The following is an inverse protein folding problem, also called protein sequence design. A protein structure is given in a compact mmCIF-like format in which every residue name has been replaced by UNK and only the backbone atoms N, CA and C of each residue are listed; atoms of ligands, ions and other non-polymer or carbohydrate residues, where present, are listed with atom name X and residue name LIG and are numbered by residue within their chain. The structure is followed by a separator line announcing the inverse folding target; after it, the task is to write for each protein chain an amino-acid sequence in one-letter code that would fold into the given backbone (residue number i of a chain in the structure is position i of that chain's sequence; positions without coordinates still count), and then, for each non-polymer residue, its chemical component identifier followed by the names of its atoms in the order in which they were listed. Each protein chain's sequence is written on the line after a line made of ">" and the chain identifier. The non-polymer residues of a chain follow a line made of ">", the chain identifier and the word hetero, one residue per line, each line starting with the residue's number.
data_IF_696355023256
#
_entry.id   IF_696355023256
#
_cell.length_a   1.000
_cell.length_b   1.000
_cell.length_c   1.000
_cell.angle_alpha   90.00
_cell.angle_beta   90.00
_cell.angle_gamma   90.00
#
_symmetry.space_group_name_H-M   'P 1'
#
loop_
_entity.id
_entity.type
_entity.pdbx_description
1 polymer ?
#
# COMPACT_ATOMS: atom_id res chain seq x y z
N UNK A 1 -20.18 48.73 73.56
CA UNK A 1 -20.22 47.84 74.09
C UNK A 1 -20.88 46.78 72.45
N UNK A 2 -20.24 46.30 72.37
CA UNK A 2 -20.52 44.46 72.57
C UNK A 2 -21.51 44.16 71.93
N UNK A 3 -21.55 43.15 71.33
CA UNK A 3 -20.45 42.20 70.48
C UNK A 3 -21.44 40.69 69.74
N UNK A 4 -21.03 39.72 69.33
CA UNK A 4 -21.80 39.02 68.59
C UNK A 4 -22.58 38.76 67.16
N UNK A 5 -21.58 38.52 65.49
CA UNK A 5 -21.43 36.90 65.66
C UNK A 5 -22.28 36.37 65.51
N UNK A 6 -22.75 35.79 63.92
CA UNK A 6 -23.90 34.65 64.10
C UNK A 6 -24.01 34.95 62.22
N UNK A 7 -23.11 33.89 61.46
CA UNK A 7 -23.16 33.31 59.94
C UNK A 7 -24.06 32.48 59.82
N UNK A 8 -25.28 32.41 58.92
CA UNK A 8 -25.77 31.50 58.18
C UNK A 8 -26.40 32.18 57.20
N UNK A 9 -25.36 32.29 55.98
CA UNK A 9 -25.94 32.63 54.79
C UNK A 9 -25.04 31.99 53.80
N UNK A 10 -25.33 30.87 53.47
CA UNK A 10 -24.27 30.72 51.99
C UNK A 10 -24.51 29.20 51.88
N UNK A 11 -25.75 28.47 51.73
CA UNK A 11 -25.88 26.62 51.83
C UNK A 11 -27.42 26.52 50.81
N UNK A 12 -27.54 27.28 49.73
CA UNK A 12 -28.82 26.75 48.58
C UNK A 12 -27.98 27.19 46.97
N UNK A 13 -27.05 27.83 46.87
CA UNK A 13 -26.92 28.04 45.64
C UNK A 13 -25.25 27.71 44.74
N UNK A 14 -25.22 26.46 44.30
CA UNK A 14 -24.23 26.04 43.43
C UNK A 14 -24.57 24.41 43.17
N UNK A 15 -25.87 24.30 42.81
CA UNK A 15 -26.12 22.53 42.71
C UNK A 15 -27.06 22.84 41.13
N UNK A 16 -27.06 23.57 40.33
CA UNK A 16 -27.86 23.77 39.52
C UNK A 16 -27.47 23.46 37.78
N UNK A 17 -25.89 23.83 38.18
CA UNK A 17 -25.41 23.85 36.69
C UNK A 17 -25.00 22.54 36.25
N UNK A 18 -25.57 21.58 35.78
CA UNK A 18 -24.99 19.99 35.35
C UNK A 18 -26.69 20.06 34.72
N UNK A 19 -26.94 20.51 34.76
CA UNK A 19 -28.38 19.93 33.39
C UNK A 19 -28.30 20.27 32.05
N UNK A 20 -26.92 20.33 31.82
CA UNK A 20 -26.81 19.73 30.01
C UNK A 20 -26.88 17.97 29.84
N UNK A 21 -28.16 17.41 29.67
CA UNK A 21 -28.40 16.51 28.93
C UNK A 21 -28.56 16.92 27.56
N UNK A 22 -27.30 16.99 26.80
CA UNK A 22 -27.56 16.65 25.63
C UNK A 22 -28.07 14.94 24.93
N UNK A 23 -28.99 14.91 25.02
CA UNK A 23 -29.37 13.29 24.43
C UNK A 23 -28.01 12.99 24.03
N UNK A 24 -27.39 11.62 24.42
CA UNK A 24 -26.33 11.40 24.08
C UNK A 24 -26.80 9.91 22.84
N UNK A 25 -26.40 10.64 21.58
CA UNK A 25 -27.15 10.04 20.40
C UNK A 25 -25.90 9.00 20.47
N UNK A 26 -26.29 8.09 21.05
CA UNK A 26 -24.89 7.16 20.71
C UNK A 26 -25.30 5.85 20.97
N UNK A 27 -26.38 5.30 21.85
CA UNK A 27 -26.81 4.50 22.81
C UNK A 27 -28.26 4.17 22.26
N UNK A 28 -28.06 3.13 21.17
CA UNK A 28 -28.99 2.25 20.45
C UNK A 28 -28.91 0.38 21.03
N UNK A 29 -29.86 0.44 21.66
CA UNK A 29 -30.35 -0.89 22.32
C UNK A 29 -30.20 -1.84 21.10
N UNK A 30 -29.14 -3.18 21.55
CA UNK A 30 -29.15 -4.06 20.30
C UNK A 30 -30.38 -4.90 19.27
N UNK A 31 -31.40 -4.76 19.73
CA UNK A 31 -32.85 -4.86 18.84
C UNK A 31 -33.15 -3.71 17.71
N UNK A 32 -32.35 -2.62 17.82
CA UNK A 32 -32.51 -1.68 16.62
C UNK A 32 -31.12 -1.41 16.00
N UNK A 33 -31.42 -0.91 14.73
CA UNK A 33 -30.22 -0.86 13.78
C UNK A 33 -29.97 0.95 14.09
N UNK A 34 -28.86 1.11 14.12
CA UNK A 34 -28.62 2.56 14.94
C UNK A 34 -28.32 3.19 13.87
N UNK A 35 -29.05 4.56 13.59
CA UNK A 35 -28.95 5.19 12.69
C UNK A 35 -27.24 5.78 12.42
N UNK A 36 -26.80 5.60 11.25
CA UNK A 36 -25.36 5.45 10.55
C UNK A 36 -25.55 7.14 10.39
N UNK A 37 -24.61 8.38 11.24
CA UNK A 37 -23.82 9.11 11.28
C UNK A 37 -23.77 9.72 9.68
N UNK A 38 -24.14 10.29 8.95
CA UNK A 38 -23.84 10.45 7.53
C UNK A 38 -22.27 12.04 7.61
N UNK A 39 -21.22 11.23 7.20
CA UNK A 39 -20.39 12.59 7.07
C UNK A 39 -20.32 13.13 5.86
N UNK A 40 -18.65 13.89 5.41
CA UNK A 40 -19.33 15.17 4.53
C UNK A 40 -19.21 14.03 3.31
N UNK A 41 -19.65 14.76 2.20
CA UNK A 41 -20.19 13.99 0.78
C UNK A 41 -18.24 13.65 -0.15
N UNK A 42 -18.49 12.45 -0.94
CA UNK A 42 -17.70 11.71 -1.43
C UNK A 42 -16.60 13.06 -1.81
N UNK A 43 -15.52 13.12 -2.22
CA UNK A 43 -14.99 14.21 -2.65
C UNK A 43 -13.59 13.40 -3.82
N UNK A 44 -13.35 13.85 -4.59
CA UNK A 44 -11.79 13.17 -5.81
C UNK A 44 -11.18 13.58 -4.76
N UNK A 45 -9.85 12.62 -5.06
CA UNK A 45 -8.53 12.66 -4.13
C UNK A 45 -7.54 13.43 -5.27
N UNK A 46 -7.43 14.36 -4.33
CA UNK A 46 -6.81 15.34 -5.11
C UNK A 46 -5.59 15.48 -4.69
N UNK A 47 -4.07 15.91 -5.20
CA UNK A 47 -2.54 15.63 -4.61
C UNK A 47 -2.02 16.94 -5.20
N UNK A 48 -1.38 17.70 -4.34
CA UNK A 48 -0.18 19.00 -4.72
C UNK A 48 0.44 18.66 -5.67
N UNK A 49 0.40 17.28 -6.81
CA UNK A 49 1.68 17.01 -7.52
C UNK A 49 0.02 16.84 -8.89
N UNK A 50 -0.66 16.66 -9.04
CA UNK A 50 -1.80 16.54 -9.57
C UNK A 50 -1.60 17.31 -11.20
N UNK A 51 -1.44 18.78 -10.80
CA UNK A 51 -1.03 19.56 -11.46
C UNK A 51 0.28 19.72 -12.46
N UNK A 52 1.46 19.18 -12.39
CA UNK A 52 2.55 18.83 -12.53
C UNK A 52 2.80 17.59 -13.17
N UNK A 53 2.00 16.61 -12.56
CA UNK A 53 1.49 15.68 -14.03
C UNK A 53 0.64 15.74 -14.83
N UNK A 54 -0.66 16.78 -14.39
CA UNK A 54 -1.11 17.00 -15.95
C UNK A 54 -0.36 17.84 -16.85
N UNK A 55 0.70 18.56 -16.78
CA UNK A 55 1.86 19.29 -17.15
C UNK A 55 2.50 18.70 -18.21
N UNK A 56 2.88 17.49 -18.08
CA UNK A 56 3.13 16.78 -18.76
C UNK A 56 2.57 15.86 -19.86
N UNK A 57 1.36 16.35 -20.01
CA UNK A 57 0.51 15.26 -20.98
C UNK A 57 0.99 15.96 -22.45
N UNK A 58 1.08 15.21 -23.14
CA UNK A 58 1.40 15.23 -24.63
C UNK A 58 2.90 15.28 -24.87
N UNK A 59 3.96 15.43 -23.87
CA UNK A 59 5.14 15.71 -23.98
C UNK A 59 5.85 14.09 -23.88
N UNK A 60 4.99 13.30 -24.38
CA UNK A 60 6.00 11.91 -24.19
C UNK A 60 4.76 11.19 -25.51
N UNK A 61 5.74 10.65 -26.81
CA UNK A 61 5.18 10.37 -27.80
C UNK A 61 3.75 8.97 -27.20
N UNK A 62 2.91 9.08 -27.97
CA UNK A 62 1.70 8.25 -27.23
C UNK A 62 1.73 6.75 -27.82
N UNK A 63 2.75 6.54 -28.75
CA UNK A 63 3.24 4.75 -29.13
C UNK A 63 4.26 4.60 -27.75
N UNK A 64 4.63 5.39 -26.96
CA UNK A 64 5.25 4.47 -25.54
C UNK A 64 4.06 4.24 -24.63
N UNK A 65 4.42 3.00 -24.72
CA UNK A 65 3.03 2.40 -23.37
C UNK A 65 4.31 2.21 -22.29
N UNK A 66 3.50 2.26 -21.51
CA UNK A 66 3.78 2.24 -19.61
C UNK A 66 2.93 0.86 -19.12
N UNK A 67 3.52 0.40 -18.14
CA UNK A 67 2.91 -0.47 -17.07
C UNK A 67 3.29 0.00 -15.75
N UNK A 68 2.38 -0.69 -14.57
CA UNK A 68 3.03 -0.19 -13.43
C UNK A 68 3.04 -2.36 -13.03
N UNK A 69 4.15 -2.36 -12.63
CA UNK A 69 4.58 -3.82 -11.87
C UNK A 69 4.07 -3.57 -10.44
N UNK A 70 4.71 -4.67 -9.37
CA UNK A 70 4.36 -4.80 -8.26
C UNK A 70 4.76 -3.34 -7.65
N UNK A 71 4.17 -3.05 -6.58
CA UNK A 71 4.97 -1.50 -5.70
C UNK A 71 3.92 -2.36 -4.03
N UNK A 72 4.45 -2.80 -3.72
CA UNK A 72 4.34 -3.98 -2.48
C UNK A 72 4.76 -2.86 -1.23
N UNK A 73 4.17 -3.68 -0.30
CA UNK A 73 4.22 -2.71 1.32
C UNK A 73 5.39 -3.82 1.38
N UNK A 74 7.07 -3.50 1.70
CA UNK A 74 7.62 -4.58 2.37
C UNK A 74 8.40 -4.19 3.65
N UNK A 75 7.44 -3.01 4.26
CA UNK A 75 7.86 -2.26 5.88
C UNK A 75 7.28 -3.85 6.75
N UNK A 76 6.60 -4.73 6.56
CA UNK A 76 5.72 -5.73 7.48
C UNK A 76 5.15 -5.19 8.88
N UNK A 77 5.13 -4.11 8.37
CA UNK A 77 4.07 -3.61 10.11
C UNK A 77 2.45 -3.61 9.72
N UNK A 78 2.09 -4.21 10.77
CA UNK A 78 1.04 -4.40 11.08
C UNK A 78 -0.04 -3.66 12.19
N UNK A 79 -1.23 -3.83 12.45
CA UNK A 79 -1.79 -3.31 13.50
C UNK A 79 -2.71 -4.36 13.95
N UNK A 80 -2.42 -4.49 15.35
CA UNK A 80 -3.78 -5.59 16.39
C UNK A 80 -3.90 -5.27 17.45
N UNK A 81 -4.22 -3.39 17.26
CA UNK A 81 -5.17 -2.79 18.44
C UNK A 81 -6.48 -2.36 17.72
N UNK A 82 -7.41 -2.61 18.53
CA UNK A 82 -8.66 -1.67 18.15
C UNK A 82 -9.75 -2.86 17.35
N UNK A 83 -9.82 -4.22 17.98
CA UNK A 83 -10.54 -4.66 17.21
C UNK A 83 -10.60 -5.32 15.50
N UNK A 84 -9.13 -5.03 15.22
CA UNK A 84 -8.96 -5.39 14.03
C UNK A 84 -7.58 -5.79 13.65
N UNK A 85 -7.20 -7.04 12.89
CA UNK A 85 -5.73 -7.00 12.53
C UNK A 85 -5.49 -6.62 11.00
N UNK A 86 -4.96 -5.80 10.80
CA UNK A 86 -4.50 -5.74 9.33
C UNK A 86 -3.38 -4.85 9.33
N UNK A 87 -2.90 -4.93 8.03
CA UNK A 87 -1.66 -3.75 6.98
C UNK A 87 -1.80 -2.71 7.39
N UNK A 88 -0.48 -2.29 8.03
CA UNK A 88 -0.46 -0.39 8.47
C UNK A 88 -0.88 0.57 7.42
N UNK A 89 -0.05 -0.03 6.01
CA UNK A 89 -0.55 0.26 4.99
C UNK A 89 -1.29 0.00 3.93
N UNK A 90 -1.19 0.67 2.81
CA UNK A 90 -2.38 0.11 1.80
C UNK A 90 -1.59 -0.72 0.59
N UNK A 91 -2.06 -2.03 0.55
CA UNK A 91 -1.62 -2.76 -0.12
C UNK A 91 -1.86 -2.32 -2.30
N UNK A 92 -2.70 -0.94 -2.33
CA UNK A 92 -2.89 -0.80 -3.55
C UNK A 92 -1.93 0.50 -3.71
N UNK A 93 -0.99 0.66 -3.64
CA UNK A 93 0.23 1.58 -3.68
C UNK A 93 0.95 1.84 -5.32
N UNK A 94 0.23 0.63 -6.12
CA UNK A 94 0.43 0.27 -7.39
C UNK A 94 -0.30 1.19 -8.32
N UNK A 95 -1.90 0.66 -7.82
CA UNK A 95 -3.07 1.86 -8.40
C UNK A 95 -2.73 3.03 -8.06
N UNK A 96 -2.07 3.71 -7.26
CA UNK A 96 -1.91 5.04 -7.22
C UNK A 96 -0.96 5.04 -7.79
N UNK A 97 0.05 5.06 -8.53
CA UNK A 97 1.21 5.06 -9.43
C UNK A 97 0.44 4.70 -10.26
N UNK A 98 -0.54 3.65 -11.06
CA UNK A 98 -1.12 3.88 -12.49
C UNK A 98 -2.45 5.15 -12.36
N UNK A 99 -2.80 5.64 -11.94
CA UNK A 99 -3.59 6.72 -11.23
C UNK A 99 -2.73 8.21 -11.77
N UNK A 100 -1.29 8.35 -11.15
CA UNK A 100 -0.83 8.84 -11.43
C UNK A 100 -0.09 9.27 -12.94
N UNK A 101 0.38 8.40 -13.68
CA UNK A 101 0.72 7.96 -15.42
C UNK A 101 -0.64 7.88 -16.30
N UNK A 102 -2.25 8.19 -15.91
CA UNK A 102 -2.95 8.17 -16.48
C UNK A 102 -3.09 9.80 -16.19
N UNK A 103 -2.85 10.41 -15.45
CA UNK A 103 -2.84 11.86 -15.23
C UNK A 103 -1.77 12.62 -15.68
N UNK A 104 -0.78 12.12 -15.85
CA UNK A 104 0.13 12.36 -16.72
C UNK A 104 0.09 11.97 -18.16
N UNK A 105 -1.13 11.41 -18.40
CA UNK A 105 -1.32 11.31 -20.30
C UNK A 105 -0.61 10.37 -20.75
N UNK A 106 0.38 9.68 -20.55
CA UNK A 106 0.74 8.51 -21.04
C UNK A 106 0.07 7.49 -21.51
N UNK A 107 0.11 6.68 -22.02
CA UNK A 107 -0.16 5.42 -22.70
C UNK A 107 -0.05 4.41 -21.51
N UNK A 108 -0.75 3.63 -20.80
CA UNK A 108 -1.32 2.63 -19.70
C UNK A 108 -1.67 1.62 -20.11
N UNK A 109 -0.80 0.44 -19.77
CA UNK A 109 -1.05 -0.97 -20.35
C UNK A 109 -1.42 -1.27 -19.15
N UNK A 110 -2.53 -2.56 -18.68
CA UNK A 110 -2.77 -3.03 -17.60
C UNK A 110 -1.48 -4.37 -17.66
N UNK A 111 -0.98 -4.35 -16.78
CA UNK A 111 -0.07 -5.44 -16.56
C UNK A 111 -0.23 -6.13 -15.17
N UNK A 112 -1.05 -5.58 -14.27
CA UNK A 112 -1.00 -5.57 -12.53
C UNK A 112 -2.09 -7.53 -12.71
N UNK A 113 -3.11 -7.24 -13.29
CA UNK A 113 -4.16 -8.37 -13.32
C UNK A 113 -4.26 -8.55 -14.73
N UNK A 114 -3.12 -9.81 -15.24
CA UNK A 114 -3.43 -9.95 -16.45
C UNK A 114 -4.00 -11.46 -16.47
N UNK A 115 -4.93 -11.73 -16.22
CA UNK A 115 -5.78 -13.21 -15.97
C UNK A 115 -6.73 -12.80 -17.07
N UNK A 116 -7.10 -11.70 -17.80
CA UNK A 116 -8.33 -11.64 -18.61
C UNK A 116 -7.18 -11.46 -19.43
N UNK A 117 -6.58 -10.75 -19.87
CA UNK A 117 -6.05 -11.37 -20.86
C UNK A 117 -5.32 -12.65 -21.21
N UNK A 118 -4.76 -13.52 -20.46
CA UNK A 118 -4.57 -14.30 -21.38
C UNK A 118 -5.16 -15.60 -20.76
N UNK A 119 -6.50 -15.69 -20.14
CA UNK A 119 -7.61 -16.40 -20.19
C UNK A 119 -8.51 -16.48 -21.79
N UNK A 120 -8.58 -15.14 -21.95
CA UNK A 120 -9.07 -15.01 -23.11
C UNK A 120 -8.17 -15.41 -24.39
N UNK A 121 -7.28 -15.43 -24.71
CA UNK A 121 -6.27 -15.64 -25.35
C UNK A 121 -6.30 -17.56 -25.08
N UNK A 122 -6.73 -18.02 -24.03
CA UNK A 122 -6.53 -19.11 -23.89
C UNK A 122 -7.86 -20.21 -24.53
N UNK A 123 -8.67 -19.16 -24.32
CA UNK A 123 -10.14 -19.39 -24.72
C UNK A 123 -10.31 -18.98 -26.22
N UNK A 124 -9.38 -18.42 -26.79
CA UNK A 124 -9.58 -18.33 -28.31
C UNK A 124 -10.34 -16.79 -29.06
N UNK A 125 -10.85 -15.85 -27.53
CA UNK A 125 -11.56 -15.21 -27.92
C UNK A 125 -10.87 -13.94 -28.75
N UNK A 126 -9.56 -14.08 -27.92
CA UNK A 126 -8.72 -12.59 -28.62
C UNK A 126 -7.17 -13.49 -28.66
N UNK A 127 -6.25 -12.58 -29.79
CA UNK A 127 -4.93 -13.42 -29.76
C UNK A 127 -4.16 -12.48 -28.81
N UNK A 128 -2.92 -13.40 -28.55
CA UNK A 128 -2.18 -12.56 -27.28
C UNK A 128 -1.39 -11.98 -28.34
N UNK A 129 -0.88 -11.54 -29.49
CA UNK A 129 -0.54 -10.93 -30.71
C UNK A 129 -0.74 -9.59 -30.78
N UNK A 130 -1.81 -9.55 -30.50
CA UNK A 130 -2.50 -8.21 -30.78
C UNK A 130 -2.58 -7.32 -29.36
N UNK A 131 -2.41 -7.39 -28.09
CA UNK A 131 -1.89 -6.73 -27.33
C UNK A 131 -0.93 -5.63 -27.45
N UNK A 132 -1.22 -4.85 -27.04
CA UNK A 132 -0.06 -3.82 -26.96
C UNK A 132 1.34 -4.20 -25.65
N UNK A 133 2.44 -4.20 -26.44
CA UNK A 133 3.73 -4.39 -26.02
C UNK A 133 3.38 -3.51 -24.94
N UNK A 134 4.34 -4.02 -23.44
CA UNK A 134 4.92 -2.56 -22.77
C UNK A 134 6.26 -2.26 -23.30
N UNK A 135 6.32 -0.92 -23.48
CA UNK A 135 7.70 -0.46 -23.53
C UNK A 135 8.90 -0.11 -22.05
N UNK A 136 7.90 0.71 -20.94
CA UNK A 136 8.37 1.03 -20.35
C UNK A 136 7.62 0.57 -18.40
N UNK A 137 7.92 -0.01 -17.61
CA UNK A 137 7.30 -0.72 -16.26
C UNK A 137 7.75 -0.07 -14.90
N UNK A 138 7.23 0.49 -13.91
CA UNK A 138 7.11 1.21 -12.47
C UNK A 138 7.05 0.27 -11.80
N UNK A 139 7.89 0.05 -11.13
CA UNK A 139 7.93 -1.12 -9.91
C UNK A 139 8.96 -0.37 -8.78
N UNK A 140 8.48 -1.10 -7.34
CA UNK A 140 8.91 -0.57 -6.05
C UNK A 140 8.47 -1.16 -5.12
N UNK A 141 8.76 -0.79 -3.58
CA UNK A 141 8.43 -1.07 -2.52
C UNK A 141 7.98 0.14 -1.87
N UNK A 142 7.45 0.27 -0.77
CA UNK A 142 7.13 0.96 0.47
C UNK A 142 8.17 -0.09 1.78
N UNK A 143 9.54 0.64 1.66
CA UNK A 143 10.87 -0.07 2.21
C UNK A 143 10.45 -0.02 3.85
N UNK A 144 10.29 1.00 4.14
CA UNK A 144 10.71 1.40 5.82
C UNK A 144 8.86 1.92 6.30
N UNK A 145 8.80 1.90 7.93
CA UNK A 145 7.66 2.42 8.36
C UNK A 145 8.25 2.41 9.63
N UNK A 146 8.36 3.91 10.07
CA UNK A 146 9.58 4.03 11.17
C UNK A 146 8.47 5.07 12.24
N UNK A 147 8.15 4.64 12.98
CA UNK A 147 7.86 5.57 14.60
C UNK A 147 8.87 6.07 15.18
N UNK A 148 8.95 7.66 15.37
CA UNK A 148 10.08 7.88 16.15
C UNK A 148 9.23 9.00 17.11
N UNK A 149 9.45 7.91 18.32
CA UNK A 149 9.02 8.76 19.06
C UNK A 149 9.83 10.33 19.44
N UNK A 150 9.14 11.37 19.80
CA UNK A 150 9.27 12.83 19.96
C UNK A 150 8.63 13.15 20.90
N UNK A 151 8.89 14.49 21.41
CA UNK A 151 9.11 14.79 22.83
C UNK A 151 7.96 15.44 23.53
N UNK A 152 7.66 15.63 24.96
CA UNK A 152 5.94 15.73 25.51
C UNK A 152 6.48 16.51 26.25
N UNK A 153 5.43 17.44 27.05
CA UNK A 153 5.44 18.17 28.80
C UNK A 153 4.38 17.58 29.20
N UNK A 154 4.64 17.28 30.35
CA UNK A 154 3.63 16.94 31.55
C UNK A 154 3.67 17.34 32.24
N UNK A 155 2.49 18.58 32.91
CA UNK A 155 2.32 19.15 34.15
C UNK A 155 1.01 18.91 34.68
N UNK A 156 1.42 18.36 35.37
CA UNK A 156 0.56 18.04 36.97
C UNK A 156 0.59 18.78 38.08
N UNK A 157 -0.56 19.72 38.67
CA UNK A 157 -0.99 19.59 39.98
C UNK A 157 -1.78 19.48 40.29
N UNK A 158 -2.14 19.43 41.60
CA UNK A 158 -3.22 18.83 42.60
C UNK A 158 -4.23 18.24 41.88
N UNK A 159 -3.40 17.07 40.73
CA UNK A 159 -4.47 16.65 40.27
C UNK A 159 -5.27 17.05 39.07
N UNK A 160 -4.73 18.38 38.53
CA UNK A 160 -5.01 19.20 37.95
C UNK A 160 -4.12 18.55 36.61
N UNK A 161 -3.94 17.67 35.29
CA UNK A 161 -3.16 17.82 34.21
C UNK A 161 -2.87 18.45 33.14
N UNK A 162 -2.09 18.83 32.75
CA UNK A 162 -2.25 19.03 31.10
C UNK A 162 -0.50 18.29 30.45
N UNK A 163 -0.93 18.32 29.74
CA UNK A 163 -0.21 16.69 28.77
C UNK A 163 0.25 17.13 27.02
N UNK A 164 1.25 17.50 26.69
CA UNK A 164 1.49 17.88 25.51
C UNK A 164 2.01 16.23 24.65
N UNK A 165 1.93 15.96 23.48
CA UNK A 165 2.57 14.74 23.28
C UNK A 165 2.84 15.12 21.76
N UNK A 166 4.24 14.96 21.26
CA UNK A 166 4.90 14.77 19.63
C UNK A 166 5.27 13.93 18.99
N UNK A 167 5.06 12.91 18.17
CA UNK A 167 5.30 11.39 17.46
C UNK A 167 5.56 12.00 16.13
N UNK A 168 6.32 11.65 15.67
CA UNK A 168 6.76 10.99 14.47
C UNK A 168 6.62 9.72 13.39
N UNK A 169 6.34 9.90 12.15
CA UNK A 169 5.98 8.63 11.75
C UNK A 169 6.85 9.01 10.93
N UNK A 170 8.25 8.11 9.81
CA UNK A 170 8.55 7.89 8.61
C UNK A 170 8.15 6.71 7.75
N UNK A 171 8.07 7.28 6.75
CA UNK A 171 8.14 6.67 5.72
C UNK A 171 9.00 6.70 4.25
N UNK A 172 9.35 5.78 3.58
CA UNK A 172 10.18 5.68 2.71
C UNK A 172 9.49 4.59 1.46
N UNK A 173 9.95 4.84 0.35
CA UNK A 173 9.42 3.57 -0.68
C UNK A 173 10.90 4.41 -1.81
N UNK A 174 10.87 3.36 -2.77
CA UNK A 174 11.78 3.26 -3.32
C UNK A 174 10.68 3.18 -5.27
N UNK A 175 10.62 3.87 -6.24
CA UNK A 175 10.00 3.55 -7.12
C UNK A 175 11.29 3.33 -8.67
N UNK A 176 11.51 2.26 -9.21
CA UNK A 176 11.89 1.87 -10.31
C UNK A 176 11.53 2.21 -11.03
N UNK A 177 11.63 2.83 -12.60
CA UNK A 177 11.52 2.53 -13.87
C UNK A 177 12.23 1.57 -14.87
N UNK A 178 11.68 0.80 -15.93
CA UNK A 178 12.64 0.02 -16.21
C UNK A 178 12.02 -0.48 -17.09
N UNK A 179 12.85 -0.33 -18.67
CA UNK A 179 13.09 -1.13 -20.10
C UNK A 179 12.41 -1.96 -20.34
N UNK A 180 11.17 -3.22 -20.39
CA UNK A 180 10.59 -3.96 -20.51
C UNK A 180 11.16 -4.92 -21.49
N UNK A 181 12.12 -4.47 -22.81
CA UNK A 181 12.63 -4.85 -23.69
C UNK A 181 14.53 -5.76 -23.07
N UNK A 182 14.63 -4.55 -22.41
CA UNK A 182 16.07 -4.98 -21.80
C UNK A 182 16.17 -5.53 -20.93
N UNK A 183 15.48 -5.10 -19.62
CA UNK A 183 15.37 -5.26 -18.36
C UNK A 183 16.45 -4.35 -17.58
N UNK A 184 16.78 -3.29 -17.78
CA UNK A 184 17.49 -2.15 -17.49
C UNK A 184 16.70 -1.54 -17.15
N UNK A 185 17.59 -1.14 -15.40
CA UNK A 185 16.67 -0.10 -14.84
C UNK A 185 17.44 1.42 -15.43
N UNK A 186 16.18 2.24 -15.62
CA UNK A 186 16.73 3.48 -16.53
C UNK A 186 16.84 4.19 -15.49
N UNK A 187 15.94 4.75 -14.49
CA UNK A 187 15.25 5.52 -13.53
C UNK A 187 15.32 5.32 -12.12
N UNK A 188 15.39 5.43 -11.05
CA UNK A 188 14.88 5.07 -10.02
C UNK A 188 15.11 6.24 -8.86
N UNK A 189 13.89 6.57 -7.48
CA UNK A 189 13.55 7.54 -7.17
C UNK A 189 13.84 7.11 -5.50
N UNK A 190 14.42 7.24 -5.00
CA UNK A 190 13.87 6.98 -3.13
C UNK A 190 13.09 7.81 -2.30
N UNK A 191 12.62 7.66 -2.09
CA UNK A 191 11.94 9.11 -1.44
C UNK A 191 11.30 8.94 -0.02
N UNK A 192 11.60 9.69 1.44
CA UNK A 192 11.41 9.64 2.23
C UNK A 192 10.41 10.79 2.91
N UNK A 193 9.46 10.71 3.67
CA UNK A 193 8.98 11.66 4.54
C UNK A 193 8.38 11.73 6.40
N UNK A 194 8.63 12.79 6.76
CA UNK A 194 8.32 11.88 7.94
C UNK A 194 6.39 12.98 8.42
N UNK A 195 5.77 12.01 8.58
CA UNK A 195 4.38 12.39 9.04
C UNK A 195 4.37 13.32 10.74
N UNK A 196 4.11 13.96 10.62
CA UNK A 196 4.08 14.42 12.41
C UNK A 196 2.45 14.58 12.74
N UNK A 197 2.78 14.14 14.11
CA UNK A 197 1.57 14.11 15.18
C UNK A 197 2.01 14.45 16.14
N UNK A 198 0.57 15.18 16.93
CA UNK A 198 0.73 15.70 17.93
C UNK A 198 -0.80 15.65 18.53
N UNK A 199 -0.37 15.69 20.18
CA UNK A 199 -1.71 15.32 20.85
C UNK A 199 -1.85 16.14 22.22
N UNK A 200 -2.79 16.71 22.28
CA UNK A 200 -2.90 17.90 23.54
C UNK A 200 -4.00 17.35 24.25
N UNK A 201 -3.59 17.07 25.54
CA UNK A 201 -4.98 16.39 26.36
C UNK A 201 -4.63 16.91 27.74
N UNK A 202 -5.80 17.49 28.68
CA UNK A 202 -5.79 18.43 29.90
C UNK A 202 -7.00 17.15 30.57
N UNK A 203 -6.89 16.82 31.79
CA UNK A 203 -7.69 16.44 32.39
C UNK A 203 -7.42 16.49 34.27
N UNK A 204 -8.21 16.13 34.65
CA UNK A 204 -8.21 16.24 36.08
C UNK A 204 -8.67 14.66 36.76
N UNK A 205 -7.76 14.29 37.73
CA UNK A 205 -7.72 13.33 38.26
C UNK A 205 -7.78 13.97 40.41
N UNK A 206 -9.08 12.97 40.63
CA UNK A 206 -9.28 13.11 42.15
C UNK A 206 -9.60 11.86 42.81
N UNK A 207 -8.97 11.59 44.06
CA UNK A 207 -9.12 10.41 45.16
C UNK A 207 -10.44 10.84 45.71
N UNK A 208 -11.39 9.89 46.37
CA UNK A 208 -12.45 9.86 46.78
C UNK A 208 -12.87 8.66 47.69
N UNK A 209 -12.04 8.60 49.04
CA UNK A 209 -11.24 7.49 49.83
C UNK A 209 -10.29 6.63 48.60
N UNK A 210 -10.84 5.87 48.55
CA UNK A 210 -9.96 4.62 47.61
C UNK A 210 -10.88 4.51 45.99
N UNK A 211 -11.71 5.60 45.42
CA UNK A 211 -11.52 5.66 44.41
C UNK A 211 -11.00 6.66 43.62
N UNK A 212 -10.25 6.23 42.49
CA UNK A 212 -10.06 7.80 41.59
C UNK A 212 -10.71 7.68 40.67
N UNK A 213 -11.52 9.24 40.45
CA UNK A 213 -12.35 9.76 39.32
C UNK A 213 -11.38 10.67 38.50
N UNK A 214 -11.73 10.07 37.43
CA UNK A 214 -10.50 10.64 36.10
C UNK A 214 -11.18 11.25 35.21
N UNK A 215 -11.50 12.67 34.77
CA UNK A 215 -12.02 13.47 33.83
C UNK A 215 -10.95 13.76 32.72
N UNK A 216 -10.93 13.12 31.62
CA UNK A 216 -9.47 13.97 30.60
C UNK A 216 -10.48 14.22 29.09
N UNK A 217 -10.07 15.29 28.75
CA UNK A 217 -10.55 15.76 27.42
C UNK A 217 -9.07 16.33 26.79
N UNK A 218 -9.14 15.57 24.98
CA UNK A 218 -7.65 16.06 24.41
C UNK A 218 -8.00 15.85 23.09
N UNK A 219 -7.71 16.26 22.09
CA UNK A 219 -7.38 15.72 20.73
C UNK A 219 -5.79 15.63 20.37
N UNK A 220 -6.33 15.06 18.95
CA UNK A 220 -5.17 14.84 18.14
C UNK A 220 -5.21 15.25 16.86
N UNK A 221 -3.96 15.63 16.40
CA UNK A 221 -3.98 16.09 14.74
C UNK A 221 -3.00 15.49 14.21
N UNK A 222 -2.96 14.90 13.24
CA UNK A 222 -1.97 13.69 12.50
C UNK A 222 -2.39 14.02 10.86
N UNK A 223 -1.56 14.39 10.10
CA UNK A 223 -1.26 13.61 8.91
C UNK A 223 -1.90 12.63 8.56
N UNK A 224 -3.02 12.47 7.04
CA UNK A 224 -3.62 11.44 6.75
C UNK A 224 -2.04 10.75 6.29
N UNK A 225 -1.86 9.35 6.86
CA UNK A 225 -0.47 8.74 6.37
C UNK A 225 -0.89 7.75 5.04
N UNK A 226 -2.61 7.33 4.40
CA UNK A 226 -2.67 6.64 3.37
C UNK A 226 -2.24 8.14 2.31
N UNK A 227 -2.83 8.92 2.59
CA UNK A 227 -2.84 10.17 1.92
C UNK A 227 -1.36 11.15 1.77
N UNK A 228 -0.91 10.89 2.75
CA UNK A 228 0.91 11.37 2.39
C UNK A 228 1.85 10.08 1.79
N UNK A 229 1.41 9.37 1.48
CA UNK A 229 2.18 7.68 0.97
C UNK A 229 1.60 8.53 -0.98
N UNK A 230 0.01 8.68 -0.97
CA UNK A 230 -0.23 8.82 -2.25
C UNK A 230 0.89 10.19 -2.57
N UNK A 231 0.29 11.28 -2.13
CA UNK A 231 1.48 12.20 -2.49
C UNK A 231 3.34 12.09 -2.92
N UNK A 232 3.54 10.73 -1.75
CA UNK A 232 4.80 10.60 -2.42
C UNK A 232 5.06 9.85 -3.55
N UNK A 233 3.88 8.93 -4.21
CA UNK A 233 3.57 7.67 -5.18
C UNK A 233 3.95 8.41 -6.24
N UNK A 234 2.75 9.67 -6.22
CA UNK A 234 2.56 10.93 -7.55
C UNK A 234 4.16 11.56 -7.51
N UNK A 235 4.49 12.17 -7.00
CA UNK A 235 5.43 12.78 -7.04
C UNK A 235 6.96 12.03 -7.44
N UNK A 236 7.17 10.79 -6.96
CA UNK A 236 8.61 9.59 -7.45
C UNK A 236 7.86 9.36 -8.34
N UNK A 237 6.48 9.42 -9.26
CA UNK A 237 5.83 8.79 -10.26
C UNK A 237 6.37 10.50 -11.56
N UNK A 238 6.21 11.10 -10.69
CA UNK A 238 6.66 12.57 -11.55
C UNK A 238 7.75 12.77 -12.08
N UNK A 239 8.38 12.47 -11.24
CA UNK A 239 10.13 12.35 -11.35
C UNK A 239 10.62 11.32 -12.36
N UNK A 240 9.92 10.24 -12.20
CA UNK A 240 10.03 9.20 -13.18
C UNK A 240 10.18 9.38 -14.54
N UNK A 241 8.91 9.68 -14.65
CA UNK A 241 8.57 10.37 -16.30
C UNK A 241 9.01 11.73 -16.37
N UNK A 242 9.38 12.36 -15.47
CA UNK A 242 10.26 13.58 -16.29
C UNK A 242 11.72 13.22 -16.83
N UNK A 243 12.50 12.25 -16.05
CA UNK A 243 13.78 11.53 -17.09
C UNK A 243 13.29 11.26 -18.03
N UNK A 244 12.49 10.92 -18.64
CA UNK A 244 12.50 10.56 -19.93
C UNK A 244 11.90 11.86 -21.29
N UNK A 245 11.44 12.84 -20.37
CA UNK A 245 11.01 14.46 -21.22
C UNK A 245 12.39 15.17 -20.88
N UNK A 246 12.39 15.85 -22.26
CA UNK A 246 13.14 16.59 -22.59
C UNK A 246 13.40 17.99 -21.34
N UNK A 247 14.03 18.17 -20.62
CA UNK A 247 14.66 19.33 -19.69
C UNK A 247 13.59 20.67 -19.53
N UNK A 248 14.10 21.03 -21.23
CA UNK A 248 13.10 22.35 -22.09
C UNK A 248 11.39 22.25 -21.71
N UNK A 249 10.89 20.80 -21.24
CA UNK A 249 9.57 20.59 -21.55
C UNK A 249 9.20 20.06 -20.26
N UNK A 250 10.16 19.71 -19.22
CA UNK A 250 9.89 19.00 -17.63
C UNK A 250 10.39 20.64 -17.17
N UNK A 251 11.03 21.23 -16.84
CA UNK A 251 11.49 22.11 -16.13
C UNK A 251 10.39 23.07 -15.68
N UNK A 252 9.52 23.69 -16.61
CA UNK A 252 8.24 24.17 -16.39
C UNK A 252 7.55 23.61 -16.08
N UNK A 253 6.91 22.27 -15.70
CA UNK A 253 6.18 21.75 -15.44
C UNK A 253 6.58 21.16 -13.44
N UNK A 254 7.95 20.44 -13.81
CA UNK A 254 8.44 20.78 -12.04
C UNK A 254 7.58 22.02 -11.57
N UNK A 255 8.45 23.63 -12.14
CA UNK A 255 7.93 24.29 -11.43
C UNK A 255 6.97 25.14 -10.99
N UNK A 256 6.01 23.85 -10.99
CA UNK A 256 4.87 23.70 -9.85
C UNK A 256 4.71 23.24 -9.15
N UNK A 257 5.87 22.16 -9.01
CA UNK A 257 5.87 21.55 -7.50
C UNK A 257 6.37 22.50 -6.50
N UNK A 258 7.72 23.27 -6.96
CA UNK A 258 8.21 23.89 -6.51
C UNK A 258 7.83 24.97 -5.25
N UNK A 259 6.83 24.93 -5.47
CA UNK A 259 5.62 26.20 -4.79
C UNK A 259 5.36 25.69 -3.73
N UNK A 260 4.67 24.42 -3.62
CA UNK A 260 4.27 23.32 -2.32
C UNK A 260 4.53 22.54 -1.75
N UNK A 261 5.61 21.73 -1.78
CA UNK A 261 5.92 21.13 -0.55
C UNK A 261 7.01 20.07 -1.06
N UNK A 262 8.60 20.16 -1.73
CA UNK A 262 9.54 19.13 -1.69
C UNK A 262 10.49 19.46 -2.70
N UNK A 263 11.67 19.93 -2.18
CA UNK A 263 13.10 19.82 -2.95
C UNK A 263 13.36 18.42 -3.22
N UNK A 264 13.23 17.55 -3.95
CA UNK A 264 14.59 16.84 -4.50
C UNK A 264 15.42 17.59 -5.06
N UNK A 265 17.11 17.50 -4.26
CA UNK A 265 17.84 18.17 -5.36
C UNK A 265 17.63 17.29 -6.94
N UNK A 266 16.98 16.90 -7.42
CA UNK A 266 17.01 16.23 -8.90
C UNK A 266 18.07 16.69 -9.49
N UNK A 267 17.98 18.30 -9.68
CA UNK A 267 18.73 18.44 -10.59
C UNK A 267 20.40 17.70 -10.81
N UNK A 268 20.40 16.96 -9.96
CA UNK A 268 22.01 16.07 -10.46
C UNK A 268 21.41 14.92 -10.75
N UNK A 269 20.34 14.40 -10.43
CA UNK A 269 19.92 13.06 -10.97
C UNK A 269 19.34 13.31 -12.40
N UNK A 270 18.79 14.25 -12.93
CA UNK A 270 18.03 14.10 -14.08
C UNK A 270 19.55 14.53 -15.68
N UNK A 271 20.76 15.47 -14.85
CA UNK A 271 21.42 15.53 -16.00
C UNK A 271 22.63 14.69 -16.03
N UNK A 272 22.81 13.39 -15.37
CA UNK A 272 24.09 12.25 -15.94
C UNK A 272 23.43 11.39 -16.87
N UNK A 273 22.38 11.41 -17.19
CA UNK A 273 21.89 10.20 -18.64
C UNK A 273 20.84 10.55 -19.32
N UNK A 274 20.50 12.02 -18.88
CA UNK A 274 19.70 12.38 -20.29
C UNK A 274 20.07 12.10 -21.83
N UNK A 275 21.42 12.22 -22.24
CA UNK A 275 21.46 11.95 -23.37
C UNK A 275 21.34 10.24 -24.00
N UNK A 276 21.78 9.45 -23.19
CA UNK A 276 21.35 8.04 -23.07
C UNK A 276 20.03 7.23 -23.25
N UNK A 277 19.04 8.40 -22.21
CA UNK A 277 17.78 7.94 -21.99
C UNK A 277 16.93 8.55 -23.21
N UNK A 278 16.93 9.55 -23.92
CA UNK A 278 16.71 10.14 -25.06
C UNK A 278 16.73 9.51 -26.51
N UNK A 279 18.13 8.72 -26.07
CA UNK A 279 18.45 7.82 -27.44
C UNK A 279 17.77 6.36 -27.35
N UNK A 280 17.35 6.07 -26.33
CA UNK A 280 16.54 5.11 -25.59
C UNK A 280 15.07 5.23 -25.89
N UNK A 281 14.92 6.68 -25.58
CA UNK A 281 12.96 6.78 -26.11
C UNK A 281 13.24 6.92 -28.02
N UNK A 282 13.67 7.23 -28.41
CA UNK A 282 14.12 7.56 -29.70
C UNK A 282 13.95 5.89 -30.33
N UNK A 283 14.74 5.08 -29.70
CA UNK A 283 14.87 3.63 -30.46
C UNK A 283 13.81 2.61 -29.86
N UNK A 284 12.62 3.34 -28.84
CA UNK A 284 11.71 2.35 -28.78
C UNK A 284 10.43 3.41 -29.59
N UNK A 285 10.56 4.41 -29.74
CA UNK A 285 9.70 4.79 -30.82
C UNK A 285 10.03 4.03 -31.88
N UNK A 286 11.14 4.20 -32.80
CA UNK A 286 11.52 2.80 -33.94
C UNK A 286 11.24 1.61 -33.71
N UNK A 287 11.38 0.85 -32.61
CA UNK A 287 10.73 -0.66 -32.36
C UNK A 287 9.34 -0.22 -32.44
N UNK A 288 8.62 0.28 -31.87
CA UNK A 288 7.43 0.62 -31.95
C UNK A 288 6.37 0.62 -33.43
N UNK A 289 7.02 1.44 -34.42
CA UNK A 289 7.03 1.75 -35.86
C UNK A 289 7.12 0.72 -36.72
N UNK A 290 8.36 0.31 -36.41
CA UNK A 290 8.87 -1.09 -37.31
C UNK A 290 7.85 -2.75 -36.58
N UNK A 291 7.14 -2.55 -35.48
CA UNK A 291 6.25 -3.70 -34.89
C UNK A 291 4.95 -3.23 -35.01
N UNK A 292 4.34 -3.23 -36.05
CA UNK A 292 2.66 -3.73 -36.45
C UNK A 292 2.69 -4.56 -37.23
N UNK A 293 4.46 -5.53 -37.11
CA UNK A 293 4.92 -6.23 -37.96
C UNK A 293 5.76 -7.06 -37.64
N UNK A 294 5.55 -8.05 -36.56
CA UNK A 294 5.95 -9.01 -36.38
C UNK A 294 4.90 -10.38 -36.79
N UNK A 295 4.52 -10.27 -37.79
CA UNK A 295 4.32 -11.54 -38.51
C UNK A 295 5.96 -11.90 -39.09
N UNK A 296 6.89 -12.07 -38.12
CA UNK A 296 7.96 -13.16 -38.13
C UNK A 296 7.40 -13.61 -39.44
N UNK A 297 8.39 -13.82 -40.66
CA UNK A 297 8.68 -14.67 -41.74
C UNK A 297 8.57 -15.79 -40.89
N UNK A 298 7.12 -16.47 -41.50
CA UNK A 298 7.48 -18.38 -41.31
C UNK A 298 9.04 -18.38 -42.03
N UNK A 299 9.85 -18.78 -40.90
CA UNK A 299 11.20 -19.54 -41.44
C UNK A 299 10.32 -20.91 -42.74
N UNK A 300 10.63 -20.27 -43.68
CA UNK A 300 10.43 -21.02 -44.58
C UNK A 300 10.90 -22.19 -44.72
N UNK A 301 11.00 -22.75 -43.96
CA UNK A 301 11.38 -24.78 -43.91
C UNK A 301 11.84 -25.11 -45.31
N UNK A 302 13.45 -25.15 -45.91
CA UNK A 302 13.49 -26.10 -47.33
C UNK A 302 12.51 -27.55 -47.00
N UNK A 303 12.65 -27.61 -48.15
CA UNK A 303 11.84 -29.20 -47.93
C UNK A 303 12.54 -30.24 -47.48
N UNK A 304 12.27 -30.55 -46.28
CA UNK A 304 13.20 -31.65 -45.28
C UNK A 304 12.88 -32.84 -45.66
N UNK A 305 14.03 -33.16 -46.46
CA UNK A 305 14.00 -34.99 -46.94
C UNK A 305 13.17 -35.54 -45.73
N UNK A 306 12.57 -36.52 -45.86
CA UNK A 306 11.59 -37.56 -44.64
C UNK A 306 12.68 -38.08 -43.63
N UNK A 307 12.77 -37.18 -42.28
CA UNK A 307 13.76 -38.30 -41.24
C UNK A 307 12.87 -38.70 -40.46
N UNK A 308 12.75 -40.03 -39.53
CA UNK A 308 11.73 -40.79 -39.45
C UNK A 308 11.31 -40.50 -38.08
N UNK A 309 9.66 -40.34 -38.04
CA UNK A 309 8.72 -40.29 -37.17
C UNK A 309 9.54 -39.87 -35.61
N UNK A 310 9.34 -39.20 -35.10
CA UNK A 310 9.44 -39.00 -33.79
C UNK A 310 8.46 -39.42 -33.14
N UNK A 311 9.03 -40.33 -31.60
CA UNK A 311 8.22 -41.28 -30.93
C UNK A 311 6.69 -40.58 -30.16
N UNK A 312 5.87 -41.09 -30.23
CA UNK A 312 4.91 -40.67 -29.51
C UNK A 312 5.58 -40.20 -28.02
N UNK A 313 5.00 -38.96 -27.17
CA UNK A 313 4.95 -38.66 -26.16
C UNK A 313 4.79 -40.01 -25.14
N UNK A 314 5.33 -40.67 -24.26
CA UNK A 314 5.15 -41.67 -23.52
C UNK A 314 4.12 -41.30 -22.70
N UNK A 315 2.79 -41.64 -22.68
CA UNK A 315 1.31 -41.75 -21.22
C UNK A 315 2.57 -42.67 -20.69
N UNK A 316 2.72 -42.24 -19.33
CA UNK A 316 2.82 -43.21 -17.79
C UNK A 316 2.07 -43.98 -17.49
N UNK A 317 1.63 -44.85 -18.12
CA UNK A 317 0.63 -45.93 -17.65
C UNK A 317 1.32 -46.31 -16.35
N UNK A 318 0.32 -45.66 -15.27
CA UNK A 318 0.98 -45.70 -13.88
C UNK A 318 0.67 -47.47 -13.70
N UNK A 319 1.70 -47.99 -13.68
CA UNK A 319 1.91 -49.52 -13.33
C UNK A 319 1.44 -49.76 -11.96
N UNK A 320 0.30 -51.03 -11.73
CA UNK A 320 -0.14 -51.17 -10.42
C UNK A 320 0.79 -51.95 -9.34
N UNK A 321 2.31 -51.75 -9.35
CA UNK A 321 3.00 -51.46 -8.30
C UNK A 321 3.41 -49.67 -7.82
N UNK A 322 3.33 -49.17 -8.94
CA UNK A 322 2.95 -47.32 -8.36
C UNK A 322 1.91 -47.21 -7.65
N UNK A 323 0.90 -47.43 -8.21
CA UNK A 323 -0.52 -47.40 -7.67
C UNK A 323 -0.06 -47.50 -6.02
N UNK A 324 -0.03 -49.03 -5.56
CA UNK A 324 0.43 -49.34 -4.22
C UNK A 324 1.64 -48.70 -3.71
N UNK A 325 2.30 -47.85 -3.93
CA UNK A 325 2.92 -47.22 -3.51
C UNK A 325 2.29 -45.70 -2.90
N UNK A 326 2.00 -45.33 -4.46
CA UNK A 326 1.39 -44.76 -3.85
C UNK A 326 -0.13 -44.02 -2.85
N UNK A 327 -0.53 -45.43 -3.33
CA UNK A 327 -2.03 -45.44 -2.11
C UNK A 327 -1.58 -45.83 -0.32
N UNK A 328 -0.30 -46.36 -0.24
CA UNK A 328 0.63 -46.58 0.46
C UNK A 328 0.67 -45.58 1.51
N UNK A 329 1.49 -44.76 0.35
CA UNK A 329 2.16 -43.00 1.06
C UNK A 329 1.09 -42.23 1.01
N UNK A 330 0.01 -42.24 0.44
CA UNK A 330 -1.37 -41.45 1.04
C UNK A 330 -1.96 -42.18 2.48
N UNK A 331 -1.93 -42.86 2.62
CA UNK A 331 -2.60 -43.47 3.96
C UNK A 331 -1.50 -43.73 4.74
N UNK A 332 -0.47 -43.15 4.94
CA UNK A 332 0.79 -43.23 5.65
C UNK A 332 0.30 -41.35 6.24
N UNK A 333 0.70 -40.82 4.72
CA UNK A 333 0.56 -38.92 5.06
C UNK A 333 -1.01 -38.80 6.10
N UNK A 334 -2.05 -39.26 5.02
CA UNK A 334 -3.05 -38.87 5.93
C UNK A 334 -2.97 -39.61 7.78
N UNK A 335 -2.81 -41.03 7.64
CA UNK A 335 -2.38 -41.17 9.13
C UNK A 335 -1.62 -40.35 10.20
N UNK A 336 -0.10 -39.81 9.55
CA UNK A 336 0.43 -38.83 10.09
C UNK A 336 -0.15 -37.47 10.58
N UNK A 337 -1.01 -37.01 9.63
CA UNK A 337 -2.14 -35.80 10.10
C UNK A 337 -2.93 -36.13 10.91
N UNK A 338 -3.73 -37.18 10.80
CA UNK A 338 -4.52 -37.67 12.28
C UNK A 338 -4.06 -37.34 13.22
N UNK A 339 -2.90 -38.33 13.60
CA UNK A 339 -2.12 -38.27 14.85
C UNK A 339 -1.59 -36.96 15.29
N UNK A 340 -0.79 -36.13 14.48
CA UNK A 340 -0.81 -34.76 14.73
C UNK A 340 -1.63 -34.18 15.36
N UNK A 341 -2.92 -34.23 15.07
CA UNK A 341 -3.63 -33.07 15.37
C UNK A 341 -4.48 -34.22 16.52
N UNK A 342 -4.17 -35.88 17.07
CA UNK A 342 -4.97 -35.91 17.99
C UNK A 342 -3.54 -35.94 18.87
N UNK A 343 -2.60 -36.12 18.90
CA UNK A 343 -1.50 -35.34 20.12
C UNK A 343 -1.53 -33.84 20.09
N UNK A 344 -2.35 -32.66 19.30
CA UNK A 344 -2.35 -31.14 19.68
C UNK A 344 -3.62 -31.43 20.84
N UNK A 345 -4.16 -32.12 20.57
CA UNK A 345 -6.04 -31.93 21.73
C UNK A 345 -5.77 -32.65 22.99
N UNK A 346 -4.57 -33.97 23.20
CA UNK A 346 -3.86 -34.36 24.03
C UNK A 346 -4.11 -33.56 25.37
N UNK A 347 -4.69 -34.00 26.36
CA UNK A 347 -4.24 -32.83 27.54
C UNK A 347 -2.83 -32.98 28.90
N UNK A 348 -2.82 -34.48 28.43
CA UNK A 348 -1.54 -35.71 28.81
C UNK A 348 -0.32 -35.46 28.33
N UNK A 349 0.64 -35.45 28.50
CA UNK A 349 2.05 -35.41 28.00
C UNK A 349 2.15 -37.29 27.37
N UNK A 350 1.76 -38.30 28.23
CA UNK A 350 1.89 -39.30 27.82
C UNK A 350 0.80 -40.04 26.46
N UNK A 351 -0.55 -39.02 27.01
CA UNK A 351 -1.03 -39.27 25.81
C UNK A 351 -0.54 -39.12 24.49
N UNK A 352 -0.33 -37.82 24.21
CA UNK A 352 -0.15 -37.15 22.85
C UNK A 352 1.74 -37.71 22.35
N UNK A 353 2.19 -38.73 23.47
CA UNK A 353 3.45 -39.63 23.06
C UNK A 353 3.00 -40.88 22.47
N UNK A 354 2.21 -41.50 22.61
CA UNK A 354 1.22 -42.60 22.24
C UNK A 354 0.68 -42.50 20.68
N UNK A 355 0.23 -41.06 20.76
CA UNK A 355 -0.44 -40.96 19.04
C UNK A 355 0.78 -40.68 18.29
N UNK A 356 1.82 -39.78 18.77
CA UNK A 356 3.01 -39.92 17.83
C UNK A 356 3.56 -41.41 17.31
N UNK A 357 3.12 -42.72 18.32
CA UNK A 357 4.00 -43.74 18.12
C UNK A 357 2.58 -44.39 16.82
N UNK A 358 1.72 -43.93 17.13
CA UNK A 358 0.71 -44.56 16.09
C UNK A 358 0.76 -43.90 14.53
N UNK A 359 1.61 -42.73 14.74
CA UNK A 359 2.18 -42.23 13.46
C UNK A 359 2.73 -42.46 12.53
N UNK A 360 3.40 -43.71 12.90
CA UNK A 360 4.91 -44.29 12.62
C UNK A 360 4.69 -45.35 11.70
#
# INVERSE_FOLDING_TARGET
>A
MMAGVGFHVCAVMTLSMLMGCSSIEGFSPSTKNMTLPKGPPIEDVVTPFDEALSCIRGKIDPSISFAVGQVIDATGKESYAEGGSGKMLSQGAGEMVQTALFRAGVTVVNRRDPNIPIVETQWGIRDIKQQIPVNFYISGSINSLDFIPGGGLEVDIAGIGAKHRQNRILIALDLSLTDAFTGRIIANVPLQKQIFTSQDVVGTDRFFDTTLVSLSAGGMRREAAHFAMRQMLNFATLELIGQLVPDADYLPCKAKVDGINGSVSSNASHSAGAKDIAALMAKTVERNVEAPLQTMQAVQTPPQSQAPAAAPAQSVEISPEMRKIMERTTSFAGRAIVSAQASRKATQPGEAADHIKQAM
#
